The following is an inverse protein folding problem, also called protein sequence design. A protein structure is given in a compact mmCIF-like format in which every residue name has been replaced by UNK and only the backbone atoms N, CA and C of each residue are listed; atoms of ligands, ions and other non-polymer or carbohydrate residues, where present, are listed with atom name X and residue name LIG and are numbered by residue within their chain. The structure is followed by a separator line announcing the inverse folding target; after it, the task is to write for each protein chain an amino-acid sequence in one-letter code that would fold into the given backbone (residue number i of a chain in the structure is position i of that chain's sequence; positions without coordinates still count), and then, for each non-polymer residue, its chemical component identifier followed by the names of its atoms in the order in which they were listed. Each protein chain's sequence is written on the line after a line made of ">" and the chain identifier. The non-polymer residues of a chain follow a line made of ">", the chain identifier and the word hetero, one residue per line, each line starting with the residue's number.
data_IF_583780051793
#
_entry.id   IF_583780051793
#
_cell.length_a   1.000
_cell.length_b   1.000
_cell.length_c   1.000
_cell.angle_alpha   90.00
_cell.angle_beta   90.00
_cell.angle_gamma   90.00
#
_symmetry.space_group_name_H-M   'P 1'
#
loop_
_entity.id
_entity.type
_entity.pdbx_description
1 polymer ?
#
# COMPACT_ATOMS: atom_id res chain seq x y z
N UNK A 1 36.51 -3.26 -9.15
CA UNK A 1 35.46 -3.04 -10.20
C UNK A 1 35.32 -4.34 -9.61
N UNK A 2 35.34 -5.68 -9.03
CA UNK A 2 34.22 -6.43 -7.98
C UNK A 2 33.23 -5.74 -7.19
N UNK A 3 33.29 -4.47 -6.54
CA UNK A 3 32.93 -3.91 -4.90
C UNK A 3 31.69 -3.06 -5.76
N UNK A 4 31.91 -2.24 -6.65
CA UNK A 4 31.16 -1.26 -7.65
C UNK A 4 29.57 -2.06 -7.64
N UNK A 5 29.62 -3.24 -8.34
CA UNK A 5 28.42 -4.04 -8.69
C UNK A 5 28.46 -4.91 -7.23
N UNK A 6 28.56 -4.87 -6.26
CA UNK A 6 27.85 -5.28 -5.12
C UNK A 6 27.80 -4.36 -4.58
N UNK A 7 27.68 -2.99 -4.57
CA UNK A 7 27.21 -1.89 -3.94
C UNK A 7 25.75 -1.59 -5.07
N UNK A 8 25.64 -1.06 -6.54
CA UNK A 8 24.68 -1.27 -7.27
C UNK A 8 23.51 -2.28 -6.59
N UNK A 9 23.92 -3.65 -6.38
CA UNK A 9 22.86 -5.13 -6.27
C UNK A 9 22.10 -4.32 -4.89
N UNK A 10 23.17 -4.09 -4.03
CA UNK A 10 22.07 -3.65 -2.63
C UNK A 10 21.50 -2.84 -2.65
N UNK A 11 21.42 -1.72 -3.59
CA UNK A 11 21.19 -0.26 -3.99
C UNK A 11 19.60 -0.62 -4.24
N UNK A 12 19.50 -1.55 -5.40
CA UNK A 12 18.39 -2.41 -6.45
C UNK A 12 17.76 -2.86 -5.88
N UNK A 13 18.21 -4.06 -4.83
CA UNK A 13 17.00 -4.35 -3.31
C UNK A 13 16.92 -3.84 -2.28
N UNK A 14 17.71 -2.95 -1.99
CA UNK A 14 17.26 -1.54 -1.46
C UNK A 14 15.80 -0.89 -1.66
N UNK A 15 15.67 -0.08 -3.03
CA UNK A 15 14.71 0.21 -3.57
C UNK A 15 13.53 -0.53 -3.93
N UNK A 16 13.71 -1.68 -3.89
CA UNK A 16 12.74 -2.67 -4.57
C UNK A 16 11.91 -3.37 -3.21
N UNK A 17 12.47 -3.27 -2.04
CA UNK A 17 11.74 -3.47 -0.73
C UNK A 17 11.21 -2.32 -0.40
N UNK A 18 11.93 -1.02 -0.41
CA UNK A 18 10.94 0.43 -0.45
C UNK A 18 9.72 0.31 -1.24
N UNK A 19 9.85 0.23 -2.54
CA UNK A 19 8.51 -0.10 -3.13
C UNK A 19 7.74 -0.61 -2.27
N UNK A 20 7.41 -1.83 -1.62
CA UNK A 20 6.43 -2.25 -1.11
C UNK A 20 5.97 -1.82 0.49
N UNK A 21 7.09 -0.92 1.12
CA UNK A 21 7.30 -0.44 2.51
C UNK A 21 6.31 1.28 2.33
N UNK A 22 6.12 1.57 0.46
CA UNK A 22 5.41 2.88 0.45
C UNK A 22 4.53 2.36 -0.37
N UNK A 23 3.57 1.11 -0.21
CA UNK A 23 2.58 1.25 -0.56
C UNK A 23 1.61 2.12 0.73
N UNK A 24 2.21 3.34 0.46
CA UNK A 24 1.43 4.53 0.67
C UNK A 24 -0.11 4.57 1.41
N UNK A 25 -0.51 5.36 2.34
CA UNK A 25 -1.48 5.24 3.68
C UNK A 25 -2.02 6.43 3.05
N UNK A 26 -1.78 7.35 1.94
CA UNK A 26 -2.50 8.38 1.27
C UNK A 26 -3.07 7.58 0.16
N UNK A 27 -2.48 6.85 -0.63
CA UNK A 27 -3.36 6.19 -1.37
C UNK A 27 -4.43 5.21 -1.15
N UNK A 28 -4.41 4.29 0.29
CA UNK A 28 -6.07 3.86 0.65
C UNK A 28 -6.87 4.54 1.21
N UNK A 29 -6.12 5.83 1.80
CA UNK A 29 -7.12 7.08 2.15
C UNK A 29 -7.86 7.81 1.37
N UNK A 30 -7.40 7.94 0.39
CA UNK A 30 -8.20 8.11 -1.33
C UNK A 30 -8.98 7.18 -1.83
N UNK A 31 -8.74 6.16 -1.60
CA UNK A 31 -9.84 4.70 -1.89
C UNK A 31 -10.72 4.62 -1.58
N UNK A 32 -10.55 4.76 0.21
CA UNK A 32 -11.55 4.62 1.52
C UNK A 32 -12.63 5.95 0.77
N UNK A 33 -12.04 7.11 0.76
CA UNK A 33 -12.87 8.22 0.29
C UNK A 33 -13.36 8.43 -1.21
N UNK A 34 -13.17 7.70 -1.94
CA UNK A 34 -13.91 7.30 -3.02
C UNK A 34 -15.05 6.24 -2.97
N UNK A 35 -14.74 4.97 -2.46
CA UNK A 35 -15.41 4.02 -2.18
C UNK A 35 -16.90 4.76 -1.12
N UNK A 36 -16.51 5.76 -0.11
CA UNK A 36 -17.64 6.24 0.52
C UNK A 36 -18.24 7.11 0.00
N UNK A 37 -18.03 8.08 -1.24
CA UNK A 37 -18.63 8.83 -2.32
C UNK A 37 -19.42 7.78 -3.27
N UNK A 38 -19.20 7.10 -3.76
CA UNK A 38 -20.43 5.55 -4.12
C UNK A 38 -21.68 5.15 -3.43
N UNK A 39 -21.23 5.73 -2.12
CA UNK A 39 -22.05 5.13 -1.13
C UNK A 39 -21.38 3.62 -0.57
N UNK A 40 -20.26 3.38 -0.26
CA UNK A 40 -19.92 2.16 0.06
C UNK A 40 -18.91 2.46 0.99
N UNK A 41 -18.99 1.76 2.26
CA UNK A 41 -17.65 1.91 3.16
C UNK A 41 -16.92 0.67 3.53
N UNK A 42 -15.91 0.62 3.70
CA UNK A 42 -15.04 -0.42 4.09
C UNK A 42 -14.98 -0.57 5.41
N UNK A 43 -15.09 -1.23 6.05
CA UNK A 43 -14.60 -1.24 7.63
C UNK A 43 -13.68 -2.46 7.42
N UNK A 44 -12.29 -2.19 8.24
CA UNK A 44 -11.59 -3.40 8.40
C UNK A 44 -11.34 -3.52 9.87
N UNK A 45 -11.91 -5.00 9.80
CA UNK A 45 -12.25 -5.53 11.73
C UNK A 45 -10.89 -5.51 12.36
N UNK A 46 -11.27 -5.90 13.90
CA UNK A 46 -9.79 -5.91 14.54
C UNK A 46 -9.11 -7.00 13.82
N UNK A 47 -9.88 -8.31 13.54
CA UNK A 47 -9.39 -9.56 12.93
C UNK A 47 -9.11 -9.61 11.12
N UNK A 48 -8.53 -8.73 10.83
CA UNK A 48 -8.31 -8.24 9.52
C UNK A 48 -9.34 -8.73 8.38
N UNK A 49 -10.51 -8.80 9.01
CA UNK A 49 -11.57 -9.16 7.94
C UNK A 49 -12.20 -7.83 7.52
N UNK A 50 -11.58 -7.41 5.83
CA UNK A 50 -12.60 -6.24 5.31
C UNK A 50 -14.17 -6.48 5.05
N UNK A 51 -14.68 -5.81 5.29
CA UNK A 51 -16.04 -5.67 4.69
C UNK A 51 -17.11 -4.77 4.50
N UNK A 52 -17.60 -4.25 3.05
CA UNK A 52 -17.97 -3.14 2.55
C UNK A 52 -19.55 -3.14 2.55
N UNK A 53 -20.06 -2.30 2.73
CA UNK A 53 -21.04 -2.00 2.90
C UNK A 53 -21.64 -0.76 2.24
N UNK A 54 -22.69 -1.08 1.29
CA UNK A 54 -23.18 -0.04 0.47
C UNK A 54 -24.37 0.58 1.48
N UNK A 55 -24.06 2.10 1.08
CA UNK A 55 -24.47 3.03 2.05
C UNK A 55 -25.69 4.14 1.63
N UNK A 56 -25.63 3.82 0.16
CA UNK A 56 -27.24 4.46 -0.99
C UNK A 56 -27.53 3.49 -1.47
#
# INVERSE_FOLDING_TARGET
>A
MKNIFKILILILVGLSVASCELFSPSYWNRVDQRMAEKGTECYERYDGTVYCKDTK
#
